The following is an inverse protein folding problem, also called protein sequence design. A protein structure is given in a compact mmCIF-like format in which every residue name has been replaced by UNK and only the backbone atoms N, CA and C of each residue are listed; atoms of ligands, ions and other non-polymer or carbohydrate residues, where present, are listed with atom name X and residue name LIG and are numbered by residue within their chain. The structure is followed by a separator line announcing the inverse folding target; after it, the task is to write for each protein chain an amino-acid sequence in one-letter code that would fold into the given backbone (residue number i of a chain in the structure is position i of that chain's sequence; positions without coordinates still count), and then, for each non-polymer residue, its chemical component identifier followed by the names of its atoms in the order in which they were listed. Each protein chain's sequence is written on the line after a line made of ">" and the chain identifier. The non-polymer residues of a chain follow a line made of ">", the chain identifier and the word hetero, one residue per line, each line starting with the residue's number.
data_IF_369933907378
#
_entry.id   IF_369933907378
#
_cell.length_a   1.000
_cell.length_b   1.000
_cell.length_c   1.000
_cell.angle_alpha   90.00
_cell.angle_beta   90.00
_cell.angle_gamma   90.00
#
_symmetry.space_group_name_H-M   'P 1'
#
loop_
_entity.id
_entity.type
_entity.pdbx_description
1 polymer ?
#
# COMPACT_ATOMS: atom_id res chain seq x y z
N UNK A 1 -16.21 23.71 -11.87
CA UNK A 1 -14.84 24.21 -10.40
C UNK A 1 -13.97 23.09 -10.51
N UNK A 2 -12.81 23.13 -10.58
CA UNK A 2 -11.69 22.17 -10.45
C UNK A 2 -11.13 21.76 -9.14
N UNK A 3 -11.23 20.58 -8.81
CA UNK A 3 -10.74 20.40 -7.56
C UNK A 3 -9.72 19.67 -7.71
N UNK A 4 -8.64 18.89 -6.63
CA UNK A 4 -7.44 18.12 -6.76
C UNK A 4 -7.13 17.71 -5.65
N UNK A 5 -7.27 16.30 -5.62
CA UNK A 5 -7.28 15.79 -4.10
C UNK A 5 -6.09 15.12 -4.42
N UNK A 6 -5.22 14.91 -2.95
CA UNK A 6 -4.10 13.37 -2.79
C UNK A 6 -4.61 13.02 -1.91
N UNK A 7 -4.82 11.48 -1.57
CA UNK A 7 -5.19 11.06 -0.61
C UNK A 7 -4.51 9.87 -0.54
N UNK A 8 -4.64 8.94 0.64
CA UNK A 8 -3.59 7.79 0.79
C UNK A 8 -5.15 7.12 1.43
N UNK A 9 -5.31 5.50 1.32
CA UNK A 9 -6.27 4.29 2.40
C UNK A 9 -5.42 5.11 3.29
N UNK A 10 -4.64 5.31 4.04
CA UNK A 10 -4.61 5.29 5.85
C UNK A 10 -5.31 5.97 6.31
N UNK A 11 -5.82 7.16 5.38
CA UNK A 11 -6.85 8.68 6.04
C UNK A 11 -7.88 7.97 5.35
N UNK A 12 -8.31 7.75 4.10
CA UNK A 12 -9.36 7.69 3.09
C UNK A 12 -9.43 6.72 2.28
N UNK A 13 -10.07 5.80 2.36
CA UNK A 13 -9.84 4.52 1.50
C UNK A 13 -10.23 4.93 -0.26
N UNK A 14 -9.58 5.16 -0.63
CA UNK A 14 -10.05 5.25 -2.60
C UNK A 14 -10.91 5.13 -2.98
N UNK A 15 -11.33 3.34 -2.31
CA UNK A 15 -12.51 2.58 -3.05
C UNK A 15 -13.82 3.49 -2.83
N UNK A 16 -14.17 4.16 -1.74
CA UNK A 16 -15.37 4.76 -1.47
C UNK A 16 -15.40 5.99 -2.37
N UNK A 17 -14.52 6.46 -2.87
CA UNK A 17 -14.60 7.92 -3.64
C UNK A 17 -14.53 6.83 -5.07
N UNK A 18 -14.41 5.64 -5.68
CA UNK A 18 -14.30 5.06 -6.76
C UNK A 18 -15.59 4.30 -6.55
N UNK A 19 -16.87 3.77 -5.70
CA UNK A 19 -17.94 3.52 -5.84
C UNK A 19 -18.46 4.85 -5.61
N UNK A 20 -18.78 5.87 -5.56
CA UNK A 20 -19.47 7.30 -5.25
C UNK A 20 -19.54 7.55 -7.12
N UNK A 21 -18.46 7.55 -7.25
CA UNK A 21 -17.64 8.24 -8.90
C UNK A 21 -18.53 7.41 -9.95
N UNK A 22 -18.56 5.79 -9.89
CA UNK A 22 -19.32 4.54 -10.35
C UNK A 22 -20.54 4.65 -10.08
N UNK A 23 -21.15 4.86 -9.19
CA UNK A 23 -22.55 4.75 -9.34
C UNK A 23 -23.30 5.53 -9.49
N UNK A 24 -22.75 6.92 -9.89
CA UNK A 24 -23.14 8.34 -10.65
C UNK A 24 -23.35 8.07 -12.25
N UNK A 25 -22.38 7.40 -12.34
CA UNK A 25 -21.60 7.63 -13.88
C UNK A 25 -21.99 7.18 -15.05
N UNK A 26 -22.93 7.84 -16.31
CA UNK A 26 -22.90 7.30 -17.43
C UNK A 26 -21.57 6.84 -18.45
N UNK A 27 -20.66 7.01 -17.94
CA UNK A 27 -19.77 6.35 -19.10
C UNK A 27 -18.51 6.10 -17.78
N UNK A 28 -18.21 5.08 -17.52
CA UNK A 28 -16.47 4.70 -16.61
C UNK A 28 -15.65 3.87 -17.83
N UNK A 29 -14.38 4.42 -17.49
CA UNK A 29 -13.02 3.51 -17.65
C UNK A 29 -12.20 3.11 -17.05
N UNK A 30 -11.75 2.40 -17.02
CA UNK A 30 -10.72 1.47 -15.72
C UNK A 30 -9.71 1.02 -16.56
N UNK A 31 -8.73 1.23 -16.13
CA UNK A 31 -7.06 0.37 -16.39
C UNK A 31 -6.22 0.13 -15.24
N UNK A 32 -6.42 -1.54 -15.34
CA UNK A 32 -5.25 -1.49 -14.03
C UNK A 32 -4.75 -2.62 -14.19
N UNK A 33 -3.39 -2.78 -13.51
CA UNK A 33 -2.41 -3.46 -13.59
C UNK A 33 -2.65 -5.03 -13.19
N UNK A 34 -3.84 -5.03 -11.79
CA UNK A 34 -4.25 -6.19 -11.49
C UNK A 34 -5.74 -6.19 -11.19
N UNK A 35 -6.15 -7.25 -11.50
CA UNK A 35 -8.03 -6.98 -11.34
C UNK A 35 -8.12 -8.54 -10.22
N UNK A 36 -8.77 -8.17 -9.78
CA UNK A 36 -9.03 -9.65 -8.17
C UNK A 36 -10.25 -9.36 -8.41
N UNK A 37 -11.24 -10.55 -8.06
CA UNK A 37 -12.69 -11.02 -7.22
C UNK A 37 -13.16 -10.15 -5.93
N UNK A 38 -11.90 -10.15 -5.19
CA UNK A 38 -12.28 -9.14 -3.32
C UNK A 38 -12.19 -7.51 -4.21
N UNK A 39 -11.26 -7.10 -5.35
CA UNK A 39 -12.00 -5.51 -5.50
C UNK A 39 -13.48 -5.35 -6.39
N UNK A 40 -13.34 -6.18 -7.59
CA UNK A 40 -14.80 -6.09 -8.20
C UNK A 40 -15.94 -6.25 -7.11
N UNK A 41 -16.09 -7.46 -6.11
CA UNK A 41 -16.77 -7.04 -4.67
C UNK A 41 -16.87 -5.92 -3.86
N UNK A 42 -16.36 -5.41 -4.12
CA UNK A 42 -16.01 -4.37 -3.30
C UNK A 42 -16.50 -3.07 -4.29
N UNK A 43 -16.91 -3.08 -5.55
CA UNK A 43 -17.94 -2.21 -6.51
C UNK A 43 -18.89 -2.34 -6.99
N UNK A 44 -18.95 -3.69 -7.02
CA UNK A 44 -20.01 -4.78 -7.38
C UNK A 44 -21.55 -3.90 -7.44
N UNK A 45 -22.28 -3.14 -6.50
CA UNK A 45 -23.23 -2.76 -6.10
C UNK A 45 -23.19 -1.16 -6.74
N UNK A 46 -22.04 -0.32 -6.71
CA UNK A 46 -21.91 0.85 -7.71
C UNK A 46 -21.78 0.51 -8.67
N UNK A 47 -21.47 -0.28 -9.63
CA UNK A 47 -21.12 -1.02 -10.76
C UNK A 47 -22.46 -1.15 -11.55
N UNK A 48 -23.52 -2.40 -10.56
CA UNK A 48 -24.95 -2.38 -11.54
C UNK A 48 -25.80 -1.35 -11.10
N UNK A 49 -25.59 -0.83 -10.31
CA UNK A 49 -26.64 0.51 -10.12
C UNK A 49 -26.08 1.55 -11.37
N UNK A 50 -25.01 1.89 -11.76
CA UNK A 50 -24.83 2.23 -12.81
C UNK A 50 -25.23 1.77 -14.44
N UNK A 51 -25.29 0.35 -13.91
CA UNK A 51 -25.62 -0.01 -15.59
C UNK A 51 -26.96 0.03 -15.25
N UNK A 52 -27.85 -0.22 -14.42
CA UNK A 52 -29.34 -0.22 -14.57
C UNK A 52 -29.73 1.41 -14.70
N UNK A 53 -29.21 2.53 -14.66
CA UNK A 53 -29.30 3.19 -15.08
C UNK A 53 -28.65 4.03 -16.41
N UNK A 54 -28.25 2.74 -17.25
CA UNK A 54 -27.84 2.91 -18.35
C UNK A 54 -26.81 3.65 -18.91
N UNK A 55 -26.01 3.44 -17.59
CA UNK A 55 -24.50 3.66 -18.00
C UNK A 55 -23.74 2.84 -18.66
N UNK A 56 -22.48 3.01 -19.09
CA UNK A 56 -20.99 2.03 -19.97
C UNK A 56 -20.00 2.07 -18.84
N UNK A 57 -19.54 0.78 -18.78
CA UNK A 57 -18.14 0.66 -18.18
C UNK A 57 -16.94 -0.53 -19.29
N UNK A 58 -16.09 -0.08 -18.79
CA UNK A 58 -14.71 -0.47 -19.63
C UNK A 58 -13.87 -0.75 -18.62
N UNK A 59 -13.35 -1.62 -18.74
CA UNK A 59 -12.18 -1.89 -18.13
C UNK A 59 -10.46 -2.97 -19.09
N UNK A 60 -9.69 -2.47 -18.63
CA UNK A 60 -8.48 -2.75 -19.04
C UNK A 60 -7.87 -3.56 -17.72
N UNK A 61 -7.34 -4.96 -18.25
CA UNK A 61 -6.70 -5.56 -17.09
C UNK A 61 -5.11 -6.46 -17.31
N UNK A 62 -3.95 -5.45 -17.18
CA UNK A 62 -2.99 -6.50 -17.17
C UNK A 62 -2.82 -8.06 -16.63
N UNK A 63 -2.31 -8.27 -17.66
CA UNK A 63 -1.88 -10.22 -17.54
C UNK A 63 -0.20 -10.69 -17.00
N UNK A 64 0.52 -9.38 -17.09
CA UNK A 64 1.46 -9.48 -16.10
C UNK A 64 1.90 -9.98 -14.58
N UNK A 65 3.49 -10.98 -14.37
CA UNK A 65 2.76 -11.52 -12.94
C UNK A 65 2.12 -12.07 -12.91
N UNK A 66 1.27 -12.83 -13.67
CA UNK A 66 0.04 -13.75 -13.58
C UNK A 66 -0.45 -13.27 -12.14
N UNK A 67 -1.15 -12.02 -11.80
CA UNK A 67 -1.63 -11.75 -10.79
C UNK A 67 -3.47 -11.39 -10.74
N UNK A 68 -3.85 -10.90 -12.35
CA UNK A 68 -4.98 -11.16 -12.23
C UNK A 68 -5.86 -11.94 -12.18
N UNK A 69 -7.11 -12.36 -11.28
CA UNK A 69 -7.86 -13.36 -11.05
C UNK A 69 -8.61 -13.62 -12.27
N UNK A 70 -8.05 -14.89 -12.45
CA UNK A 70 -9.04 -15.84 -13.61
C UNK A 70 -10.57 -15.51 -13.40
N UNK A 71 -11.18 -15.49 -11.69
CA UNK A 71 -12.63 -15.64 -11.79
C UNK A 71 -13.07 -14.34 -12.02
N UNK A 72 -11.96 -13.67 -12.06
CA UNK A 72 -12.56 -11.69 -12.15
C UNK A 72 -12.49 -11.41 -13.62
N UNK A 73 -11.84 -11.99 -14.29
CA UNK A 73 -11.61 -12.02 -15.76
C UNK A 73 -13.22 -12.49 -16.15
N UNK A 74 -14.29 -13.78 -15.77
CA UNK A 74 -14.69 -14.42 -16.51
C UNK A 74 -16.04 -13.86 -16.23
N UNK A 75 -16.21 -13.36 -13.96
CA UNK A 75 -17.04 -12.59 -13.77
C UNK A 75 -17.38 -11.19 -14.87
N UNK A 76 -16.39 -10.52 -15.83
CA UNK A 76 -16.92 -9.52 -16.91
C UNK A 76 -17.16 -10.25 -18.30
N UNK A 77 -16.78 -11.55 -18.52
CA UNK A 77 -17.13 -11.75 -19.61
C UNK A 77 -18.97 -12.19 -19.28
N UNK A 78 -18.84 -12.77 -18.39
CA UNK A 78 -20.47 -13.14 -18.12
C UNK A 78 -21.30 -11.88 -17.80
N UNK A 79 -20.25 -10.60 -17.42
CA UNK A 79 -21.28 -9.64 -17.70
C UNK A 79 -21.54 -8.79 -19.31
N UNK A 80 -20.56 -8.90 -20.17
CA UNK A 80 -20.69 -8.38 -21.15
C UNK A 80 -21.41 -9.20 -22.02
N UNK A 81 -21.40 -10.45 -21.88
CA UNK A 81 -22.55 -11.34 -22.35
C UNK A 81 -23.94 -10.85 -21.96
N UNK A 82 -24.52 -10.72 -21.17
CA UNK A 82 -25.71 -10.08 -21.12
C UNK A 82 -26.18 -8.54 -20.76
N UNK A 83 -24.77 -7.67 -21.11
CA UNK A 83 -24.91 -6.28 -21.40
C UNK A 83 -24.01 -5.81 -22.09
N UNK A 84 -24.40 -5.35 -22.83
CA UNK A 84 -23.58 -4.24 -24.31
C UNK A 84 -23.29 -3.57 -24.14
N UNK A 85 -23.40 -2.45 -22.49
CA UNK A 85 -22.30 -1.75 -22.31
C UNK A 85 -21.33 -2.39 -21.85
N UNK A 86 -20.82 -3.16 -20.85
CA UNK A 86 -19.84 -3.73 -20.36
C UNK A 86 -18.96 -4.08 -21.58
N UNK A 87 -17.33 -3.80 -21.18
CA UNK A 87 -16.56 -4.40 -22.35
C UNK A 87 -15.24 -4.78 -21.37
N UNK A 88 -14.46 -5.74 -21.82
CA UNK A 88 -13.97 -6.02 -20.81
C UNK A 88 -12.21 -6.64 -21.63
N UNK A 89 -11.39 -6.21 -21.92
CA UNK A 89 -9.92 -6.35 -22.22
C UNK A 89 -8.65 -6.51 -21.95
N UNK A 90 -7.80 -7.78 -22.05
CA UNK A 90 -6.94 -8.10 -21.09
C UNK A 90 -5.41 -7.69 -22.13
N UNK A 91 -4.73 -7.24 -21.89
CA UNK A 91 -3.01 -6.74 -22.02
C UNK A 91 -2.14 -7.73 -21.52
N UNK A 92 -1.61 -8.35 -22.63
CA UNK A 92 -0.59 -9.10 -22.30
C UNK A 92 0.17 -9.61 -23.67
N UNK A 93 1.77 -9.86 -23.41
CA UNK A 93 2.52 -9.61 -24.02
C UNK A 93 2.37 -10.77 -24.89
N UNK A 94 1.87 -10.95 -26.15
CA UNK A 94 1.46 -12.03 -27.18
C UNK A 94 2.87 -12.43 -28.15
N UNK A 95 4.07 -11.74 -27.90
CA UNK A 95 5.62 -12.41 -28.98
C UNK A 95 6.35 -12.28 -27.78
N UNK A 96 7.22 -13.78 -27.71
CA UNK A 96 8.12 -13.90 -27.05
C UNK A 96 9.10 -13.07 -27.42
N UNK A 97 9.45 -12.50 -28.25
CA UNK A 97 10.66 -11.13 -28.88
C UNK A 97 10.06 -9.87 -28.64
N UNK A 98 9.15 -9.30 -27.72
CA UNK A 98 8.58 -8.01 -27.75
C UNK A 98 9.20 -7.86 -26.29
N UNK A 99 9.32 -6.57 -26.22
CA UNK A 99 9.76 -5.63 -25.03
C UNK A 99 9.43 -6.18 -23.64
N UNK A 100 10.40 -5.69 -22.53
CA UNK A 100 10.21 -5.87 -21.27
C UNK A 100 9.18 -4.87 -21.11
N UNK A 101 8.29 -4.46 -21.57
CA UNK A 101 7.41 -3.20 -21.22
C UNK A 101 6.12 -3.77 -20.14
N UNK A 102 6.32 -3.96 -18.87
CA UNK A 102 5.53 -3.94 -18.01
C UNK A 102 4.19 -3.01 -18.04
N UNK A 103 2.74 -3.69 -18.53
CA UNK A 103 1.42 -2.99 -17.93
C UNK A 103 1.49 -2.64 -16.56
N UNK A 104 1.68 -1.42 -15.81
CA UNK A 104 1.01 -1.13 -14.76
C UNK A 104 0.49 -0.17 -14.92
N UNK A 105 -0.59 0.43 -15.03
CA UNK A 105 -0.96 1.99 -15.26
C UNK A 105 -2.48 1.65 -13.93
N UNK A 106 -2.85 2.66 -13.34
CA UNK A 106 -4.24 2.48 -12.35
C UNK A 106 -4.64 3.72 -12.78
N UNK A 107 -5.40 3.59 -13.61
CA UNK A 107 -6.69 4.86 -13.97
C UNK A 107 -8.03 4.48 -14.11
N UNK A 108 -8.75 5.17 -13.20
CA UNK A 108 -10.30 5.61 -13.30
C UNK A 108 -10.58 6.93 -13.45
N UNK A 109 -11.42 6.74 -14.76
CA UNK A 109 -12.14 7.61 -15.30
C UNK A 109 -13.53 7.03 -15.35
N UNK A 110 -14.14 8.15 -15.09
CA UNK A 110 -16.07 8.65 -14.93
C UNK A 110 -16.18 9.81 -14.93
N UNK A 111 -17.56 9.42 -16.29
CA UNK A 111 -18.10 10.65 -16.73
C UNK A 111 -19.26 10.87 -16.55
N UNK A 112 -20.06 11.90 -15.59
CA UNK A 112 -21.25 11.93 -15.35
C UNK A 112 -22.08 13.08 -16.07
N UNK A 113 -23.13 13.61 -16.09
CA UNK A 113 -23.55 14.21 -17.40
C UNK A 113 -22.82 15.74 -16.55
N UNK A 114 -22.69 16.16 -15.69
CA UNK A 114 -22.50 17.82 -15.75
C UNK A 114 -20.72 17.89 -15.06
N UNK A 115 -20.15 16.22 -14.59
CA UNK A 115 -18.64 16.60 -14.04
C UNK A 115 -18.23 14.98 -14.75
N UNK A 116 -16.63 15.30 -14.46
CA UNK A 116 -15.73 14.32 -15.02
C UNK A 116 -15.01 13.95 -13.74
N UNK A 117 -14.52 12.82 -13.12
CA UNK A 117 -13.43 12.62 -12.49
C UNK A 117 -12.59 11.23 -12.67
N UNK A 118 -11.32 11.69 -12.11
CA UNK A 118 -10.17 10.90 -12.62
C UNK A 118 -9.37 10.67 -11.55
N UNK A 119 -9.10 9.14 -11.45
CA UNK A 119 -8.10 8.94 -10.38
C UNK A 119 -6.85 8.36 -10.98
N UNK A 120 -5.33 9.01 -10.49
CA UNK A 120 -4.80 8.01 -11.12
C UNK A 120 -3.45 7.83 -9.75
N UNK A 121 -3.22 6.55 -9.58
CA UNK A 121 -2.38 6.56 -8.74
C UNK A 121 -2.04 5.04 -8.77
N UNK A 122 -1.27 4.51 -7.30
CA UNK A 122 -0.92 3.33 -6.89
C UNK A 122 -1.92 1.83 -7.21
N UNK A 123 -3.31 2.36 -7.02
CA UNK A 123 -4.06 1.29 -6.10
C UNK A 123 -4.84 0.51 -7.33
N UNK A 124 -4.49 -0.45 -7.39
CA UNK A 124 -5.38 -1.49 -8.22
C UNK A 124 -6.45 -1.77 -8.05
N UNK A 125 -7.50 -2.59 -9.02
CA UNK A 125 -8.67 -3.26 -8.24
C UNK A 125 -8.99 -4.58 -8.04
N UNK A 126 -8.11 -4.05 -6.78
CA UNK A 126 -8.27 -4.86 -5.28
C UNK A 126 -8.91 -4.95 -4.28
N UNK A 127 -9.11 -5.43 -3.32
CA UNK A 127 -9.43 -5.18 -1.70
C UNK A 127 -8.32 -4.77 -1.34
N UNK A 128 -7.20 -4.89 -1.35
CA UNK A 128 -5.88 -4.69 -0.57
C UNK A 128 -5.83 -2.67 -1.59
N UNK A 129 -5.44 -2.50 -2.80
CA UNK A 129 -5.11 -1.47 -3.61
C UNK A 129 -7.13 -0.37 -2.74
N UNK A 130 -8.10 -1.05 -3.10
CA UNK A 130 -9.03 -0.01 -2.98
C UNK A 130 -9.89 0.71 -1.40
N UNK A 131 -8.74 -0.54 0.19
CA UNK A 131 -9.72 -0.38 1.20
C UNK A 131 -7.96 -0.19 2.06
N UNK A 132 -6.82 -1.20 1.72
CA UNK A 132 -5.91 -1.36 2.73
C UNK A 132 -4.71 -1.59 2.61
N UNK A 133 -3.80 -1.64 1.67
CA UNK A 133 -2.94 -1.01 1.64
C UNK A 133 -2.11 0.56 1.52
N UNK A 134 -0.98 0.76 1.87
CA UNK A 134 -0.38 1.53 1.76
C UNK A 134 -0.30 2.37 0.08
N UNK A 135 -1.57 3.07 -0.06
CA UNK A 135 -1.64 3.54 -1.34
C UNK A 135 -1.96 5.01 -1.41
N UNK A 136 -1.58 5.50 -2.44
CA UNK A 136 -1.68 7.13 -2.73
C UNK A 136 -1.60 7.65 -4.19
N UNK A 137 -2.92 8.22 -4.41
CA UNK A 137 -3.71 8.43 -5.36
C UNK A 137 -4.30 9.80 -5.57
N UNK A 138 -4.21 10.67 -7.23
CA UNK A 138 -4.49 11.89 -7.45
C UNK A 138 -6.02 11.95 -7.66
N UNK A 139 -6.81 12.78 -7.29
CA UNK A 139 -8.57 12.96 -7.58
C UNK A 139 -8.07 14.09 -8.24
N UNK A 140 -9.14 14.12 -9.61
CA UNK A 140 -9.44 15.52 -10.29
C UNK A 140 -10.98 15.31 -10.88
N UNK A 141 -11.59 16.35 -10.10
CA UNK A 141 -12.80 16.79 -9.97
C UNK A 141 -13.28 18.21 -10.99
N UNK A 142 -13.73 17.73 -12.51
CA UNK A 142 -13.97 18.59 -13.35
C UNK A 142 -15.28 18.65 -13.74
N UNK A 143 -15.29 20.48 -13.82
CA UNK A 143 -16.72 20.79 -14.69
C UNK A 143 -15.91 20.89 -16.53
N UNK A 144 -15.16 21.42 -16.45
CA UNK A 144 -14.30 21.14 -17.90
C UNK A 144 -13.06 20.32 -18.25
N UNK A 145 -13.50 19.22 -18.56
CA UNK A 145 -12.83 17.71 -18.88
C UNK A 145 -10.97 18.15 -19.17
N UNK A 146 -10.13 18.47 -18.32
CA UNK A 146 -8.74 18.23 -19.27
C UNK A 146 -8.17 17.69 -19.12
N UNK A 147 -7.91 17.32 -17.62
CA UNK A 147 -6.95 15.98 -17.15
C UNK A 147 -8.27 14.82 -17.32
N UNK A 148 -9.22 14.92 -17.51
CA UNK A 148 -10.02 13.55 -17.74
C UNK A 148 -9.65 13.24 -19.17
N UNK A 149 -9.93 14.37 -20.39
CA UNK A 149 -9.61 14.30 -21.40
C UNK A 149 -8.28 13.55 -22.25
N UNK A 150 -6.97 14.03 -21.62
CA UNK A 150 -5.31 13.76 -21.20
C UNK A 150 -5.56 12.04 -20.78
N UNK A 151 -6.31 12.16 -19.62
CA UNK A 151 -6.24 10.70 -19.19
C UNK A 151 -6.94 9.60 -20.04
N UNK A 152 -8.18 9.89 -20.96
CA UNK A 152 -8.91 9.45 -21.73
C UNK A 152 -8.04 8.98 -23.07
N UNK A 153 -7.12 10.04 -23.33
CA UNK A 153 -6.47 9.93 -24.66
C UNK A 153 -5.49 8.75 -24.58
N UNK A 154 -4.60 8.76 -23.44
CA UNK A 154 -3.48 7.62 -22.60
C UNK A 154 -4.42 6.04 -22.83
N UNK A 155 -5.71 6.09 -21.93
CA UNK A 155 -6.81 5.33 -22.12
C UNK A 155 -6.83 4.74 -23.37
N UNK A 156 -7.71 5.17 -24.43
CA UNK A 156 -7.58 4.97 -25.94
C UNK A 156 -6.40 4.57 -26.39
N UNK A 157 -5.25 4.81 -26.13
CA UNK A 157 -3.86 5.07 -26.95
C UNK A 157 -3.45 3.50 -26.44
N UNK A 158 -3.65 3.04 -25.48
CA UNK A 158 -3.70 1.47 -24.71
C UNK A 158 -4.94 0.54 -25.57
N UNK A 159 -5.76 0.81 -26.07
CA UNK A 159 -7.07 0.27 -26.72
C UNK A 159 -6.07 -0.18 -27.86
N UNK A 160 -5.47 0.70 -29.04
CA UNK A 160 -5.24 0.62 -29.99
C UNK A 160 -3.64 -0.29 -30.23
N UNK A 161 -3.43 -0.67 -29.33
CA UNK A 161 -1.97 -1.52 -29.12
C UNK A 161 -2.26 -2.63 -29.58
N UNK A 162 -1.18 -3.78 -30.25
CA UNK A 162 -0.90 -4.80 -30.79
C UNK A 162 -1.01 -5.94 -29.58
N UNK A 163 -0.91 -5.45 -28.03
CA UNK A 163 -1.13 -6.14 -27.19
C UNK A 163 -2.22 -6.45 -26.00
N UNK A 164 -3.27 -5.62 -26.71
CA UNK A 164 -4.33 -5.68 -26.38
C UNK A 164 -5.38 -6.68 -26.91
N UNK A 165 -6.19 -7.62 -25.99
CA UNK A 165 -7.67 -8.02 -26.78
C UNK A 165 -8.50 -8.65 -25.94
N UNK A 166 -9.55 -8.72 -26.54
CA UNK A 166 -10.54 -9.22 -25.63
C UNK A 166 -10.70 -10.95 -25.44
N UNK A 167 -10.56 -11.01 -24.24
CA UNK A 167 -10.58 -12.62 -23.49
C UNK A 167 -11.89 -13.00 -24.02
N UNK A 168 -11.66 -14.87 -24.30
CA UNK A 168 -13.03 -15.61 -24.53
C UNK A 168 -12.94 -16.73 -22.94
N UNK A 169 -13.89 -17.26 -23.46
CA UNK A 169 -13.90 -18.11 -21.51
C UNK A 169 -12.84 -19.29 -22.21
N UNK A 170 -12.51 -19.80 -23.36
CA UNK A 170 -11.72 -20.92 -23.32
C UNK A 170 -9.93 -20.00 -22.72
N UNK A 171 -9.58 -18.85 -23.35
CA UNK A 171 -8.61 -18.24 -22.85
C UNK A 171 -8.46 -18.16 -21.35
N UNK A 172 -9.57 -18.07 -20.70
CA UNK A 172 -9.47 -17.92 -19.16
C UNK A 172 -9.51 -19.30 -18.63
N UNK A 173 -9.62 -20.29 -18.97
CA UNK A 173 -9.52 -21.69 -18.71
C UNK A 173 -7.50 -22.05 -18.75
N UNK A 174 -7.22 -21.32 -19.82
CA UNK A 174 -5.94 -22.16 -20.08
C UNK A 174 -5.24 -21.24 -19.63
N UNK A 175 -5.21 -19.59 -18.63
CA UNK A 175 -4.81 -19.00 -18.28
C UNK A 175 -4.92 -19.05 -16.70
N UNK A 176 -6.26 -19.62 -16.28
CA UNK A 176 -6.47 -20.54 -14.89
C UNK A 176 -5.21 -21.42 -14.81
N UNK A 177 -4.88 -22.03 -15.32
CA UNK A 177 -3.78 -23.40 -14.98
C UNK A 177 -2.56 -22.64 -14.67
N UNK A 178 -1.95 -21.50 -15.94
CA UNK A 178 -0.79 -20.96 -15.61
C UNK A 178 -0.91 -20.14 -14.43
N UNK A 179 -1.96 -19.29 -13.86
CA UNK A 179 -2.16 -19.19 -12.55
C UNK A 179 -1.84 -19.83 -11.52
N UNK A 180 -2.76 -20.77 -11.29
CA UNK A 180 -2.90 -22.00 -10.57
C UNK A 180 -0.88 -22.60 -10.05
N UNK A 181 -0.47 -22.37 -11.13
CA UNK A 181 0.98 -23.13 -11.31
C UNK A 181 1.96 -22.00 -10.44
N UNK A 182 1.73 -20.55 -11.11
CA UNK A 182 2.42 -19.60 -10.32
C UNK A 182 2.14 -19.86 -8.85
N UNK A 183 1.09 -19.74 -8.47
CA UNK A 183 0.34 -19.70 -7.45
C UNK A 183 0.78 -20.73 -6.25
N UNK A 184 0.91 -22.26 -6.81
CA UNK A 184 1.51 -22.87 -6.35
C UNK A 184 3.16 -22.78 -6.06
N UNK A 185 3.92 -22.46 -6.85
CA UNK A 185 5.68 -21.36 -6.65
C UNK A 185 5.39 -20.76 -5.91
N UNK A 186 4.80 -19.83 -5.76
CA UNK A 186 4.54 -18.58 -4.62
C UNK A 186 4.50 -19.07 -3.15
N UNK A 187 3.23 -20.17 -3.23
CA UNK A 187 3.35 -20.43 -2.04
C UNK A 187 4.43 -21.36 -1.34
N UNK A 188 5.28 -22.08 -2.33
CA UNK A 188 6.56 -22.79 -1.74
C UNK A 188 7.54 -21.96 -1.49
N UNK A 189 7.91 -21.20 -2.27
CA UNK A 189 8.93 -20.34 -1.87
C UNK A 189 8.46 -19.38 -0.61
N UNK A 190 7.78 -19.44 -0.58
CA UNK A 190 7.06 -18.14 0.98
C UNK A 190 7.05 -19.63 2.00
N UNK A 191 7.08 -20.65 2.12
CA UNK A 191 7.52 -21.84 3.10
C UNK A 191 8.75 -22.35 3.09
N UNK A 192 9.20 -21.94 2.34
CA UNK A 192 10.71 -22.17 2.60
C UNK A 192 11.58 -21.89 3.82
N UNK A 193 12.60 -22.36 4.46
CA UNK A 193 13.02 -21.96 5.63
C UNK A 193 14.11 -21.12 5.56
N UNK A 194 14.98 -21.68 4.35
CA UNK A 194 16.19 -20.68 4.26
C UNK A 194 15.56 -19.43 3.33
N UNK A 195 14.35 -19.32 2.83
CA UNK A 195 14.13 -17.75 2.33
C UNK A 195 13.28 -16.97 3.47
N UNK A 196 12.74 -17.66 3.97
CA UNK A 196 12.49 -16.72 5.15
C UNK A 196 13.22 -16.65 6.22
N UNK A 197 14.42 -17.93 6.51
CA UNK A 197 15.61 -16.88 7.24
C UNK A 197 16.52 -15.46 6.04
N UNK A 198 16.69 -15.34 4.86
CA UNK A 198 16.90 -14.75 4.03
C UNK A 198 16.48 -13.57 4.75
N UNK A 199 14.87 -13.89 4.35
CA UNK A 199 14.21 -12.78 4.40
C UNK A 199 14.06 -11.78 5.95
N UNK A 200 14.24 -12.84 6.43
CA UNK A 200 14.23 -11.89 8.66
C UNK A 200 15.63 -11.09 7.70
N UNK A 201 16.92 -11.85 7.83
CA UNK A 201 18.02 -11.41 8.09
C UNK A 201 17.90 -9.69 6.87
N UNK A 202 17.55 -10.20 5.86
CA UNK A 202 16.95 -8.75 4.89
C UNK A 202 16.09 -7.64 5.71
N UNK A 203 15.15 -8.16 6.48
CA UNK A 203 14.12 -6.69 7.31
C UNK A 203 14.88 -6.37 8.45
N UNK A 204 16.40 -7.48 9.08
CA UNK A 204 16.65 -6.74 9.86
C UNK A 204 17.82 -5.95 9.44
N UNK A 205 18.46 -6.27 8.40
CA UNK A 205 19.33 -5.31 7.97
C UNK A 205 18.34 -3.82 7.36
N UNK A 206 17.57 -3.83 6.80
CA UNK A 206 16.71 -2.80 6.22
C UNK A 206 16.23 -1.93 7.45
N UNK A 207 16.35 -2.66 8.90
CA UNK A 207 15.43 -1.69 10.05
C UNK A 207 16.98 -0.77 10.21
N UNK A 208 17.94 -0.83 9.73
CA UNK A 208 19.44 -0.44 10.20
C UNK A 208 19.94 0.46 9.31
N UNK A 209 19.41 0.64 8.35
CA UNK A 209 20.04 1.57 7.10
C UNK A 209 19.58 3.03 7.60
N UNK A 210 20.64 3.98 7.06
CA UNK A 210 20.52 5.37 7.68
C UNK A 210 19.31 5.61 6.55
N UNK A 211 18.67 6.10 7.16
CA UNK A 211 17.22 7.13 6.81
C UNK A 211 16.33 6.10 7.44
N UNK A 212 16.10 5.05 7.65
CA UNK A 212 15.03 4.51 8.64
C UNK A 212 14.78 5.16 9.78
N UNK A 213 13.76 5.40 10.17
CA UNK A 213 12.90 6.13 11.30
C UNK A 213 12.98 5.33 12.51
N UNK A 214 14.09 5.59 13.71
CA UNK A 214 14.60 4.80 14.57
C UNK A 214 13.12 4.77 15.65
N UNK A 215 13.14 3.22 16.45
CA UNK A 215 12.46 3.52 17.37
C UNK A 215 13.09 3.98 18.69
N UNK A 216 11.93 4.84 19.68
CA UNK A 216 12.11 4.84 20.72
C UNK A 216 13.08 4.22 21.60
N UNK A 217 12.77 3.22 21.97
CA UNK A 217 14.36 2.19 22.72
C UNK A 217 15.64 2.53 21.79
N UNK A 218 15.65 2.25 20.36
CA UNK A 218 16.76 2.78 19.85
C UNK A 218 17.39 4.36 20.16
N UNK A 219 16.35 5.35 19.84
CA UNK A 219 16.97 6.35 20.28
C UNK A 219 17.42 6.70 21.77
N UNK A 220 16.60 6.28 22.73
CA UNK A 220 17.28 6.20 24.38
C UNK A 220 18.39 5.69 24.42
N UNK A 221 18.66 4.73 23.72
CA UNK A 221 19.79 3.34 23.62
C UNK A 221 21.05 4.59 22.95
N UNK A 222 20.90 4.99 22.30
CA UNK A 222 21.93 5.69 21.31
C UNK A 222 22.34 7.05 21.92
N UNK A 223 21.56 7.48 22.60
CA UNK A 223 21.82 8.88 23.58
C UNK A 223 22.14 8.17 25.07
N UNK A 224 22.11 7.32 25.68
CA UNK A 224 22.78 6.65 26.69
C UNK A 224 23.91 6.01 26.15
N UNK A 225 24.53 5.13 24.88
CA UNK A 225 25.69 4.55 24.75
C UNK A 225 26.63 5.94 24.57
N UNK A 226 26.32 7.17 23.94
CA UNK A 226 27.37 8.35 23.58
C UNK A 226 27.07 9.38 25.23
N UNK A 227 26.19 9.09 26.38
CA UNK A 227 26.91 9.86 27.29
C UNK A 227 27.48 8.43 27.93
N UNK A 228 27.57 7.39 27.64
CA UNK A 228 28.66 6.49 28.42
C UNK A 228 30.10 6.68 28.01
N UNK A 229 29.74 7.04 26.71
CA UNK A 229 31.10 7.19 25.90
C UNK A 229 31.66 8.71 26.37
N UNK A 230 31.17 9.27 27.38
CA UNK A 230 31.39 10.63 28.23
C UNK A 230 31.92 10.27 29.45
N UNK A 231 31.43 8.87 29.82
CA UNK A 231 31.90 8.34 30.95
C UNK A 231 30.71 8.81 32.36
N UNK A 232 29.76 9.46 31.58
CA UNK A 232 28.76 9.34 32.96
C UNK A 232 27.06 8.25 32.29
N UNK A 233 27.27 7.46 33.48
CA UNK A 233 26.34 5.86 33.51
C UNK A 233 24.83 6.51 34.12
N UNK A 234 24.92 7.17 34.95
CA UNK A 234 23.47 7.13 35.37
C UNK A 234 23.05 8.83 34.49
N UNK A 235 21.84 8.66 33.74
CA UNK A 235 21.16 9.29 33.04
C UNK A 235 19.82 9.83 33.78
N UNK A 236 19.47 11.03 33.94
CA UNK A 236 18.08 11.63 34.33
C UNK A 236 17.16 11.34 33.03
N UNK A 237 16.05 11.18 33.92
CA UNK A 237 14.60 11.34 32.81
C UNK A 237 14.57 12.68 32.00
N UNK A 238 14.96 13.69 32.51
CA UNK A 238 15.25 15.32 32.01
C UNK A 238 15.65 14.89 30.85
N UNK A 239 16.75 14.63 31.15
CA UNK A 239 18.29 14.42 29.92
C UNK A 239 17.14 13.40 28.94
N UNK A 240 17.08 12.45 28.82
CA UNK A 240 16.24 11.87 27.77
C UNK A 240 15.10 12.22 27.29
N UNK A 241 14.30 12.65 27.44
CA UNK A 241 13.73 13.95 27.41
C UNK A 241 13.84 14.76 26.61
N UNK A 242 14.89 15.69 26.76
CA UNK A 242 15.56 16.41 26.02
C UNK A 242 15.98 16.44 25.12
N UNK A 243 16.99 15.33 24.77
CA UNK A 243 17.58 15.25 23.69
C UNK A 243 16.77 14.25 22.71
N UNK A 244 15.64 13.29 22.90
CA UNK A 244 14.74 12.92 22.63
C UNK A 244 13.82 14.23 21.25
N UNK A 245 13.34 15.04 22.52
CA UNK A 245 12.57 16.21 21.57
C UNK A 245 13.02 16.81 20.98
N UNK A 246 14.30 16.89 20.73
CA UNK A 246 14.97 17.67 20.30
C UNK A 246 15.30 17.01 18.71
N UNK A 247 15.29 15.41 19.08
CA UNK A 247 15.72 14.36 17.46
C UNK A 247 14.07 14.38 17.03
N UNK A 248 13.09 14.18 17.44
CA UNK A 248 11.71 14.53 16.37
C UNK A 248 11.07 15.55 16.03
N UNK A 249 12.19 16.61 16.32
CA UNK A 249 12.28 18.19 15.88
C UNK A 249 12.64 17.94 14.19
N UNK A 250 13.34 16.91 13.81
CA UNK A 250 13.24 16.54 12.45
C UNK A 250 12.61 16.40 11.70
N UNK A 251 12.78 16.91 10.59
CA UNK A 251 11.38 16.61 9.65
C UNK A 251 11.21 14.86 8.78
N UNK A 252 11.71 13.84 9.16
CA UNK A 252 12.07 12.62 9.06
C UNK A 252 10.89 12.05 10.20
N UNK A 253 10.79 12.94 11.35
CA UNK A 253 9.85 12.16 12.34
C UNK A 253 8.13 12.59 12.23
N UNK A 254 8.38 13.60 11.09
CA UNK A 254 6.75 14.38 10.92
C UNK A 254 5.62 13.42 11.19
N UNK A 255 4.62 13.63 11.86
CA UNK A 255 3.30 12.41 12.13
C UNK A 255 3.63 11.14 12.78
N UNK A 256 4.85 11.35 12.86
CA UNK A 256 5.21 9.65 13.31
C UNK A 256 4.79 9.92 15.64
N UNK A 257 5.06 10.90 15.99
CA UNK A 257 5.51 11.23 17.38
C UNK A 257 3.87 12.50 17.86
N UNK A 258 3.26 12.12 18.55
CA UNK A 258 2.50 12.90 19.07
C UNK A 258 3.41 13.56 20.15
N UNK A 259 3.53 15.08 19.93
CA UNK A 259 4.00 15.92 21.40
C UNK A 259 3.52 15.74 22.45
N UNK A 260 2.64 16.22 22.81
CA UNK A 260 1.57 16.15 24.07
C UNK A 260 1.51 14.43 24.68
N UNK A 261 2.34 13.80 23.92
CA UNK A 261 1.89 12.35 24.44
C UNK A 261 3.37 11.45 24.84
N UNK A 262 4.85 12.61 23.90
CA UNK A 262 5.52 11.84 23.40
C UNK A 262 6.69 11.26 24.68
N UNK A 263 6.59 12.53 25.68
CA UNK A 263 7.34 12.17 27.42
C UNK A 263 6.39 10.81 28.02
N UNK A 264 5.03 10.27 28.00
CA UNK A 264 4.81 9.33 28.01
C UNK A 264 5.21 8.01 27.71
N UNK A 265 5.25 8.08 26.43
CA UNK A 265 5.74 7.40 25.30
C UNK A 265 6.94 6.51 25.78
N UNK A 266 7.63 7.48 25.89
CA UNK A 266 9.05 7.65 27.02
C UNK A 266 9.25 6.50 28.02
N UNK A 267 8.62 7.25 28.82
CA UNK A 267 8.40 6.22 30.30
C UNK A 267 7.95 5.06 30.12
N UNK A 268 6.89 4.89 29.34
CA UNK A 268 6.48 3.56 28.88
C UNK A 268 7.50 2.74 28.61
N UNK A 269 7.94 3.23 27.63
CA UNK A 269 9.28 2.45 26.82
C UNK A 269 10.63 1.88 27.96
N UNK A 270 10.75 2.58 29.06
CA UNK A 270 11.69 2.77 29.96
C UNK A 270 11.08 2.00 30.81
N UNK A 271 9.60 1.65 31.34
CA UNK A 271 9.53 0.96 32.49
C UNK A 271 9.59 -0.54 31.46
N UNK A 272 8.37 -0.86 30.64
CA UNK A 272 8.65 -1.75 29.81
C UNK A 272 9.96 -3.02 29.96
N UNK A 273 10.57 -2.19 29.24
CA UNK A 273 12.30 -2.84 29.47
C UNK A 273 13.09 -2.60 30.57
N UNK A 274 12.69 -2.63 31.19
CA UNK A 274 13.54 -1.92 32.51
C UNK A 274 13.46 -3.39 33.32
N UNK A 275 14.99 -3.62 33.66
CA UNK A 275 14.99 -4.94 34.36
C UNK A 275 14.50 -5.64 35.48
N UNK A 276 13.84 -5.36 36.07
CA UNK A 276 12.84 -5.55 37.29
C UNK A 276 11.59 -6.28 36.95
N UNK A 277 10.86 -5.62 35.40
CA UNK A 277 9.87 -5.61 35.02
C UNK A 277 9.84 -7.26 35.20
N UNK A 278 8.11 -7.98 35.01
CA UNK A 278 7.72 -9.36 35.14
C UNK A 278 7.35 -9.69 33.17
N UNK A 279 7.59 -8.45 32.92
CA UNK A 279 7.24 -8.55 31.24
C UNK A 279 7.82 -9.59 30.55
N UNK A 280 7.45 -10.64 29.56
CA UNK A 280 7.77 -11.63 29.30
C UNK A 280 8.28 -11.44 27.70
N UNK A 281 7.83 -10.25 27.15
CA UNK A 281 7.93 -8.75 25.75
C UNK A 281 9.18 -7.96 26.32
N UNK A 282 9.47 -8.04 27.66
CA UNK A 282 10.61 -6.82 27.64
C UNK A 282 11.70 -7.53 27.16
N UNK A 283 12.61 -6.70 27.05
CA UNK A 283 13.76 -6.41 26.42
C UNK A 283 15.07 -6.45 27.42
N UNK A 284 14.96 -6.08 28.88
CA UNK A 284 15.20 -5.99 30.10
C UNK A 284 16.87 -5.15 30.08
N UNK A 285 16.53 -4.01 29.20
CA UNK A 285 17.36 -2.92 28.07
C UNK A 285 18.08 -1.60 29.59
N UNK A 286 17.32 -1.27 30.40
CA UNK A 286 17.58 -0.33 31.49
C UNK A 286 17.39 -1.46 32.88
N UNK A 287 18.03 -0.27 33.40
CA UNK A 287 18.14 -0.93 35.25
C UNK A 287 17.73 0.80 35.83
N UNK A 288 16.77 0.53 36.57
CA UNK A 288 16.21 2.38 36.98
C UNK A 288 17.32 1.62 38.46
N UNK A 289 18.31 3.14 38.85
CA UNK A 289 18.88 3.42 39.81
C UNK A 289 18.33 4.07 41.07
N UNK A 290 17.43 5.19 40.81
CA UNK A 290 16.49 5.74 41.30
C UNK A 290 15.52 6.21 40.76
N UNK A 291 14.45 7.15 41.49
CA UNK A 291 13.85 7.28 40.58
C UNK A 291 13.92 8.35 40.15
N UNK A 292 13.59 8.44 37.98
CA UNK A 292 13.74 9.37 37.35
C UNK A 292 15.44 9.09 37.02
N UNK A 293 15.85 8.11 37.26
CA UNK A 293 17.63 8.17 36.79
C UNK A 293 17.72 6.51 36.76
N UNK A 294 18.37 6.09 35.53
CA UNK A 294 18.37 4.97 34.55
C UNK A 294 19.97 4.66 34.35
N UNK A 295 20.26 3.31 33.69
CA UNK A 295 21.50 3.09 33.53
C UNK A 295 21.30 2.04 32.19
N UNK A 296 22.20 1.64 31.50
CA UNK A 296 21.95 0.51 30.22
C UNK A 296 22.41 -0.83 31.34
N UNK A 297 22.11 -1.78 31.42
CA UNK A 297 21.88 -2.98 31.62
C UNK A 297 23.25 -3.64 30.58
N UNK A 298 24.33 -4.78 30.56
CA UNK A 298 25.12 -5.21 29.76
C UNK A 298 24.34 -5.68 28.49
N UNK A 299 23.44 -6.10 28.47
CA UNK A 299 23.15 -6.52 26.82
C UNK A 299 22.04 -5.20 26.59
N UNK A 300 21.64 -4.17 27.57
CA UNK A 300 21.16 -2.90 26.50
C UNK A 300 22.86 -2.02 26.21
N UNK A 301 23.49 -1.97 26.70
CA UNK A 301 24.74 -1.99 25.88
C UNK A 301 25.28 -2.41 25.04
N UNK A 302 24.59 -3.52 24.60
CA UNK A 302 24.87 -4.52 23.97
C UNK A 302 23.91 -4.24 22.47
N UNK A 303 22.78 -3.85 23.02
CA UNK A 303 21.70 -3.70 21.80
C UNK A 303 22.23 -3.29 20.42
N UNK A 304 21.72 -3.34 19.33
CA UNK A 304 21.89 -2.64 18.00
C UNK A 304 21.37 -2.39 17.38
N UNK A 305 19.60 -2.12 18.29
CA UNK A 305 18.96 -1.04 17.94
C UNK A 305 17.59 -2.19 17.47
N UNK A 306 16.48 -1.87 18.14
CA UNK A 306 14.97 -2.54 16.93
C UNK A 306 14.11 -1.25 17.65
#
# INVERSE_FOLDING_TARGET
>A
MQSVQILSNLNYPIGKIINSELMNSADSKISVAFLKMTGIKYIEKALMQSLENGGSFEIIAGLDFKTTDPKAMMYFINLSHNNKNVHIYCYGDRDENKTDIVFHPKIYLFRNKNQTSTVIGSSNMTAGGLESNFEVNSIFIEDKPVVYLQAESIYNFIKYTDSLFVPNEEYVYKYADVFKAFKKDEKTAKRDKEIKKIISQINDDEKSLPGTIPSINTMIIDFMKSKLEEGVVNITLAEIYEDLEKRIENPIFSGKYKLDTFRNTIRGELNHNEISTEDKHSKKLYKREKIGVYSLTDFGKKFKGR
#
